data_IF_253942734408
#
_entry.id   IF_253942734408
#
_cell.length_a   1.000
_cell.length_b   1.000
_cell.length_c   1.000
_cell.angle_alpha   90.00
_cell.angle_beta   90.00
_cell.angle_gamma   90.00
#
_symmetry.space_group_name_H-M   'P 1'
#
loop_
_entity.id
_entity.type
_entity.pdbx_description
1 polymer ?
#
# COMPACT_ATOMS: atom_id res chain seq x y z
N UNK A 1 -3.04 9.70 11.59
CA UNK A 1 -3.76 8.90 10.94
C UNK A 1 -3.27 8.83 9.41
N UNK A 2 -2.75 7.82 8.39
CA UNK A 2 -2.39 8.00 7.09
C UNK A 2 -3.42 7.52 6.44
N UNK A 3 -3.67 8.46 5.42
CA UNK A 3 -4.57 7.94 4.24
C UNK A 3 -4.00 9.27 2.74
N UNK A 4 -4.59 8.17 1.83
CA UNK A 4 -4.56 9.26 0.55
C UNK A 4 -4.80 8.59 -0.60
N UNK A 5 -5.28 8.94 -1.71
CA UNK A 5 -5.86 8.06 -3.04
C UNK A 5 -4.76 8.15 -3.55
N UNK A 6 -4.54 7.22 -4.94
CA UNK A 6 -3.66 6.15 -5.60
C UNK A 6 -4.34 5.70 -6.86
N UNK A 7 -3.82 5.31 -7.95
CA UNK A 7 -4.24 4.66 -8.91
C UNK A 7 -3.14 3.26 -9.54
N UNK A 8 -3.36 2.71 -10.01
CA UNK A 8 -2.61 1.50 -10.37
C UNK A 8 -3.06 1.42 -12.24
N UNK A 9 -2.13 1.13 -13.06
CA UNK A 9 -2.27 0.79 -14.13
C UNK A 9 -1.26 -0.24 -14.63
N UNK A 10 -2.10 -1.18 -15.12
CA UNK A 10 -1.91 -2.32 -15.98
C UNK A 10 -0.66 -1.97 -16.82
N UNK A 11 0.21 -2.22 -17.13
CA UNK A 11 1.58 -2.52 -17.54
C UNK A 11 1.50 -3.67 -19.01
N UNK A 12 1.34 -4.54 -18.10
CA UNK A 12 1.08 -6.05 -18.61
C UNK A 12 -0.16 -6.93 -17.52
N UNK A 13 -0.25 -7.76 -17.95
CA UNK A 13 -1.50 -9.00 -17.26
C UNK A 13 -0.78 -9.54 -15.42
N UNK A 14 0.20 -9.33 -15.21
CA UNK A 14 1.12 -9.37 -14.32
C UNK A 14 1.71 -8.38 -12.93
N UNK A 15 1.53 -7.08 -14.22
CA UNK A 15 2.69 -5.76 -13.66
C UNK A 15 1.90 -4.72 -13.75
N UNK A 16 1.72 -3.73 -12.62
CA UNK A 16 1.17 -2.40 -12.35
C UNK A 16 2.72 -1.59 -12.04
N UNK A 17 2.09 -0.17 -12.95
CA UNK A 17 2.53 0.85 -12.38
C UNK A 17 1.40 1.25 -11.52
N UNK A 18 1.91 2.00 -10.30
CA UNK A 18 1.12 2.39 -8.96
C UNK A 18 1.87 3.68 -8.31
N UNK A 19 0.95 4.86 -8.57
CA UNK A 19 1.14 6.56 -7.88
C UNK A 19 0.13 6.51 -7.04
N UNK A 20 0.51 7.44 -6.24
CA UNK A 20 -0.15 8.13 -5.04
C UNK A 20 0.12 9.23 -4.33
N UNK A 21 -0.77 9.77 -3.30
CA UNK A 21 -0.03 10.81 -2.31
C UNK A 21 -0.86 9.80 -1.28
N UNK A 22 -0.16 10.58 -0.33
CA UNK A 22 -0.34 10.01 1.51
C UNK A 22 -0.21 11.33 2.15
N UNK A 23 -1.21 11.62 3.19
CA UNK A 23 -0.94 12.35 4.00
C UNK A 23 -0.84 11.41 5.20
N UNK A 24 0.33 12.00 5.87
CA UNK A 24 0.37 11.59 7.22
C UNK A 24 0.11 12.74 8.28
N UNK A 25 -0.51 12.49 9.50
CA UNK A 25 -0.28 13.60 10.27
C UNK A 25 0.06 12.48 11.65
N UNK A 26 1.21 13.11 12.31
CA UNK A 26 1.98 12.90 13.47
C UNK A 26 1.29 14.14 14.53
N UNK A 27 0.73 13.27 15.95
CA UNK A 27 0.84 14.90 16.64
C UNK A 27 0.88 13.42 18.28
N UNK A 28 1.13 14.43 19.35
CA UNK A 28 1.67 13.58 20.64
C UNK A 28 0.04 13.60 21.60
N UNK A 29 -1.03 13.39 20.68
CA UNK A 29 -2.12 13.40 21.60
C UNK A 29 -2.40 14.51 22.74
N UNK A 30 -2.41 15.53 22.79
CA UNK A 30 -1.78 16.72 23.76
C UNK A 30 -1.41 16.06 25.12
N UNK A 31 -0.53 15.37 24.74
CA UNK A 31 0.24 14.46 26.04
C UNK A 31 1.49 15.36 26.35
N UNK A 32 1.89 16.88 25.93
CA UNK A 32 2.91 17.58 27.02
C UNK A 32 2.61 19.29 25.53
N UNK A 33 3.13 19.96 26.08
CA UNK A 33 2.95 21.47 26.31
C UNK A 33 3.48 22.33 25.27
N UNK A 34 4.11 21.08 23.77
CA UNK A 34 4.92 21.48 22.59
C UNK A 34 3.78 20.40 21.92
N UNK A 35 2.87 20.57 21.35
CA UNK A 35 1.73 19.76 20.29
C UNK A 35 1.58 20.42 18.73
N UNK A 36 2.61 21.00 18.37
CA UNK A 36 2.28 21.34 16.60
C UNK A 36 2.72 20.09 16.12
N UNK A 37 1.54 19.68 16.03
CA UNK A 37 1.28 18.13 14.47
C UNK A 37 1.67 18.62 13.62
N UNK A 38 2.47 17.49 13.16
CA UNK A 38 3.33 17.61 11.71
C UNK A 38 2.61 16.61 10.57
N UNK A 39 2.30 17.51 9.43
CA UNK A 39 1.38 17.16 8.92
C UNK A 39 2.81 17.04 7.30
N UNK A 40 2.22 16.50 7.43
CA UNK A 40 3.33 15.61 5.79
C UNK A 40 2.72 15.19 4.35
N UNK A 41 3.06 15.82 3.24
CA UNK A 41 2.07 15.15 1.91
C UNK A 41 3.39 14.48 1.57
N UNK A 42 3.30 13.22 1.47
CA UNK A 42 4.41 12.01 0.94
C UNK A 42 3.22 11.62 -0.60
N UNK A 43 4.41 12.12 -1.79
CA UNK A 43 3.56 11.53 -3.01
C UNK A 43 4.95 10.05 -3.20
N UNK A 44 4.31 9.04 -3.87
CA UNK A 44 4.98 7.96 -4.21
C UNK A 44 4.82 7.27 -5.62
N UNK A 45 5.38 6.57 -6.42
CA UNK A 45 5.59 5.85 -7.22
C UNK A 45 6.61 4.55 -6.91
N UNK A 46 6.05 3.43 -7.67
CA UNK A 46 6.34 2.13 -7.88
C UNK A 46 5.71 0.78 -8.60
N UNK A 47 6.14 -0.14 -8.91
CA UNK A 47 6.07 -1.13 -9.74
C UNK A 47 5.78 -2.60 -8.63
N UNK A 48 4.62 -3.21 -8.83
CA UNK A 48 3.60 -4.32 -8.30
C UNK A 48 3.60 -5.25 -9.09
N UNK A 49 3.95 -6.48 -8.55
CA UNK A 49 4.44 -7.56 -9.18
C UNK A 49 3.22 -8.79 -8.55
N UNK A 50 2.19 -9.34 -9.67
CA UNK A 50 1.16 -10.56 -8.90
C UNK A 50 1.81 -12.22 -9.31
N UNK A 51 2.07 -12.59 -7.83
CA UNK A 51 2.35 -14.10 -8.26
C UNK A 51 1.05 -14.96 -8.84
N UNK A 52 1.50 -16.00 -8.93
CA UNK A 52 0.03 -17.10 -9.47
C UNK A 52 0.02 -17.57 -8.00
N UNK A 53 -0.98 -17.83 -8.00
CA UNK A 53 -1.73 -18.36 -6.74
C UNK A 53 -0.72 -20.39 -6.71
N UNK A 54 -0.43 -21.03 -5.71
CA UNK A 54 -0.17 -22.04 -5.60
C UNK A 54 -1.34 -22.81 -5.27
N UNK A 55 -2.10 -23.37 -5.94
CA UNK A 55 -3.03 -24.79 -5.58
C UNK A 55 -2.76 -25.81 -4.75
N UNK A 56 -2.91 -26.09 -3.60
CA UNK A 56 -2.47 -27.40 -3.37
C UNK A 56 -3.50 -28.39 -3.31
N UNK A 57 -4.00 -28.56 -4.42
CA UNK A 57 -5.28 -29.26 -4.14
C UNK A 57 -5.26 -30.69 -5.23
N UNK A 58 -3.95 -30.96 -5.71
CA UNK A 58 -4.09 -31.86 -6.48
C UNK A 58 -3.30 -33.31 -6.28
N UNK A 59 -2.95 -33.57 -4.84
CA UNK A 59 -2.09 -34.97 -4.37
C UNK A 59 -2.95 -35.83 -4.13
N UNK A 60 -4.28 -35.98 -3.61
CA UNK A 60 -5.12 -37.08 -2.97
C UNK A 60 -5.90 -37.79 -3.77
N UNK A 61 -6.51 -37.46 -5.14
CA UNK A 61 -6.93 -38.12 -5.93
C UNK A 61 -6.36 -38.72 -6.57
N UNK A 62 -5.76 -39.72 -6.50
CA UNK A 62 -5.39 -41.28 -7.59
C UNK A 62 -5.86 -42.56 -6.61
N UNK A 63 -6.88 -43.18 -7.26
CA UNK A 63 -7.54 -44.28 -7.16
C UNK A 63 -5.96 -45.52 -7.24
#
# INVERSE_FOLDING_TARGET
METGPGVHYFVTDRITWTMGVRYHHISNADLGERNTGINEVLAYVGVTFFTPQLSLTQREARP
#
